data_IF_314663465772
#
_entry.id   IF_314663465772
#
_cell.length_a   1.000
_cell.length_b   1.000
_cell.length_c   1.000
_cell.angle_alpha   90.00
_cell.angle_beta   90.00
_cell.angle_gamma   90.00
#
_symmetry.space_group_name_H-M   'P 1'
#
loop_
_entity.id
_entity.type
_entity.pdbx_description
1 polymer ?
#
# COMPACT_ATOMS: atom_id res chain seq x y z
N UNK A 1 15.50 36.55 -52.11
CA UNK A 1 16.38 35.31 -52.50
C UNK A 1 16.99 35.23 -51.16
N UNK A 2 17.00 34.52 -50.32
CA UNK A 2 16.89 34.21 -48.78
C UNK A 2 18.83 33.91 -48.38
N UNK A 3 19.53 34.90 -47.92
CA UNK A 3 20.79 34.76 -47.16
C UNK A 3 21.33 33.66 -46.96
N UNK A 4 22.64 32.90 -47.13
CA UNK A 4 22.97 32.00 -46.49
C UNK A 4 22.67 32.03 -44.74
N UNK A 5 22.68 33.05 -44.69
CA UNK A 5 22.68 33.36 -43.47
C UNK A 5 21.33 32.99 -42.40
N UNK A 6 19.97 33.00 -43.35
CA UNK A 6 18.96 32.70 -42.81
C UNK A 6 18.74 30.82 -43.01
N UNK A 7 19.41 30.45 -43.43
CA UNK A 7 19.09 28.91 -43.55
C UNK A 7 19.92 28.04 -42.37
N UNK A 8 21.21 29.01 -41.91
CA UNK A 8 21.83 28.22 -40.54
C UNK A 8 21.50 28.50 -39.45
N UNK A 9 20.39 29.65 -39.42
CA UNK A 9 19.52 29.96 -38.12
C UNK A 9 18.36 29.26 -38.07
N UNK A 10 17.59 28.64 -38.99
CA UNK A 10 16.81 27.94 -39.19
C UNK A 10 17.05 26.44 -38.71
N UNK A 11 18.45 25.84 -39.70
CA UNK A 11 19.05 24.34 -38.77
C UNK A 11 19.67 24.57 -37.41
N UNK A 12 20.22 25.35 -36.95
CA UNK A 12 20.06 25.87 -35.63
C UNK A 12 18.89 25.58 -35.20
N UNK A 13 17.86 26.21 -35.29
CA UNK A 13 16.74 26.47 -34.93
C UNK A 13 16.14 25.03 -34.03
N UNK A 14 16.02 24.33 -35.25
CA UNK A 14 15.73 22.73 -35.37
C UNK A 14 16.20 21.77 -34.78
N UNK A 15 17.50 21.64 -34.81
CA UNK A 15 18.56 20.81 -33.86
C UNK A 15 18.27 21.63 -32.39
N UNK A 16 17.91 22.44 -32.12
CA UNK A 16 17.82 23.26 -30.70
C UNK A 16 16.29 22.49 -29.97
N UNK A 17 15.57 22.52 -30.97
CA UNK A 17 14.34 22.07 -30.86
C UNK A 17 14.50 20.23 -30.63
N UNK A 18 14.79 19.76 -31.24
CA UNK A 18 15.25 18.51 -31.46
C UNK A 18 15.97 18.22 -30.20
N UNK A 19 17.04 18.41 -29.51
CA UNK A 19 17.50 18.41 -28.61
C UNK A 19 17.00 18.55 -27.53
N UNK A 20 15.77 19.48 -27.11
CA UNK A 20 14.91 20.21 -26.42
C UNK A 20 13.91 18.57 -25.71
N UNK A 21 13.69 18.41 -27.15
CA UNK A 21 12.38 16.80 -27.05
C UNK A 21 13.37 15.55 -26.65
N UNK A 22 14.57 15.26 -27.03
CA UNK A 22 15.32 14.06 -26.68
C UNK A 22 15.58 13.98 -25.08
N UNK A 23 16.02 15.40 -24.44
CA UNK A 23 16.13 15.34 -23.25
C UNK A 23 14.82 15.15 -22.34
N UNK A 24 13.75 15.81 -22.93
CA UNK A 24 12.35 15.51 -22.62
C UNK A 24 12.03 13.79 -22.53
N UNK A 25 12.48 13.51 -23.40
CA UNK A 25 12.52 11.97 -23.07
C UNK A 25 13.30 10.85 -22.60
N UNK A 26 14.62 11.80 -22.26
CA UNK A 26 15.33 10.78 -21.74
C UNK A 26 15.03 10.99 -20.09
N UNK A 27 14.24 12.50 -19.61
CA UNK A 27 14.03 12.54 -18.38
C UNK A 27 12.82 11.74 -17.92
N UNK A 28 11.94 11.56 -18.61
CA UNK A 28 10.66 10.69 -18.59
C UNK A 28 11.19 9.24 -18.69
N UNK A 29 11.82 8.94 -19.86
CA UNK A 29 12.70 7.38 -19.32
C UNK A 29 13.26 6.80 -18.18
N UNK A 30 14.31 8.26 -17.27
CA UNK A 30 14.50 8.20 -16.25
C UNK A 30 13.88 8.04 -14.88
N UNK A 31 12.94 8.89 -15.02
CA UNK A 31 11.63 8.51 -14.05
C UNK A 31 11.13 7.52 -14.08
N UNK A 32 10.34 6.98 -15.42
CA UNK A 32 9.96 5.82 -15.20
C UNK A 32 11.24 4.34 -14.62
N UNK A 33 12.23 4.33 -15.01
CA UNK A 33 12.75 3.46 -14.69
C UNK A 33 13.04 3.53 -13.41
N UNK A 34 13.46 4.68 -12.68
CA UNK A 34 13.16 4.97 -11.35
C UNK A 34 12.03 4.32 -10.19
N UNK A 35 10.73 4.63 -10.76
CA UNK A 35 9.88 4.50 -11.04
C UNK A 35 9.81 2.97 -10.00
N UNK A 36 10.04 1.88 -11.41
CA UNK A 36 10.28 0.67 -11.43
C UNK A 36 10.76 -0.07 -10.65
N UNK A 37 12.65 0.69 -10.56
CA UNK A 37 13.62 -0.12 -9.58
C UNK A 37 12.74 0.60 -8.01
N UNK A 38 12.22 1.49 -7.54
CA UNK A 38 11.60 1.49 -6.15
C UNK A 38 10.53 0.86 -5.97
N UNK A 39 9.11 0.43 -6.99
CA UNK A 39 8.77 -0.60 -6.90
C UNK A 39 8.87 -1.97 -6.93
N UNK A 40 9.83 -2.29 -7.74
CA UNK A 40 11.42 -3.77 -7.24
C UNK A 40 11.51 -3.77 -6.19
N UNK A 41 12.39 -3.02 -5.27
CA UNK A 41 12.78 -2.93 -4.25
C UNK A 41 12.14 -3.17 -3.05
N UNK A 42 10.72 -2.44 -3.13
CA UNK A 42 9.45 -2.34 -2.35
C UNK A 42 9.12 -4.09 -2.80
N UNK A 43 8.47 -4.80 -3.58
CA UNK A 43 8.41 -5.98 -3.42
C UNK A 43 9.32 -6.87 -2.86
N UNK A 44 10.21 -6.84 -3.44
CA UNK A 44 11.83 -7.54 -2.93
C UNK A 44 11.93 -7.42 -1.20
N UNK A 45 11.58 -6.20 -0.58
CA UNK A 45 11.41 -6.12 1.04
C UNK A 45 10.40 -6.83 1.35
N UNK A 46 8.96 -6.90 0.62
CA UNK A 46 7.90 -7.11 1.12
C UNK A 46 7.97 -8.78 1.12
N UNK A 47 8.39 -9.25 -0.18
CA UNK A 47 8.07 -10.85 -0.43
C UNK A 47 9.56 -11.59 1.00
N UNK A 48 10.65 -10.91 0.92
CA UNK A 48 11.26 -11.16 2.15
C UNK A 48 10.96 -11.02 3.74
N UNK A 49 10.86 -9.91 3.92
CA UNK A 49 9.46 -9.99 5.40
C UNK A 49 8.72 -10.89 5.26
N UNK A 50 7.79 -11.24 4.65
CA UNK A 50 6.29 -11.90 4.31
C UNK A 50 6.62 -13.65 4.34
N UNK A 51 8.10 -14.21 3.88
CA UNK A 51 8.31 -15.59 2.99
C UNK A 51 9.68 -15.73 4.79
N UNK A 52 10.20 -15.11 4.69
CA UNK A 52 10.83 -15.27 6.07
C UNK A 52 10.48 -15.23 7.36
N UNK A 53 9.43 -14.87 7.35
CA UNK A 53 8.41 -14.34 8.85
C UNK A 53 8.55 -15.99 9.35
N UNK A 54 9.06 -15.85 11.62
CA UNK A 54 8.52 -17.35 12.04
C UNK A 54 7.52 -16.94 12.31
N UNK A 55 6.25 -15.76 12.26
CA UNK A 55 4.90 -16.05 12.22
C UNK A 55 3.76 -16.58 11.04
N UNK A 56 3.19 -17.37 11.26
CA UNK A 56 2.27 -17.64 10.35
C UNK A 56 1.62 -15.95 9.68
N UNK A 57 1.66 -15.72 8.16
CA UNK A 57 1.01 -14.95 7.57
C UNK A 57 0.53 -15.93 6.42
N UNK A 58 -0.86 -14.07 6.39
CA UNK A 58 -1.68 -14.70 5.45
C UNK A 58 -2.02 -13.83 4.75
N UNK A 59 -2.28 -13.41 3.66
CA UNK A 59 -3.22 -12.30 2.48
C UNK A 59 -4.35 -13.15 2.50
N UNK A 60 -5.83 -12.75 3.00
CA UNK A 60 -7.07 -12.72 2.38
C UNK A 60 -7.96 -11.76 1.49
N UNK A 61 -8.41 -12.52 1.15
CA UNK A 61 -9.64 -11.52 0.02
C UNK A 61 -10.59 -11.37 1.06
N UNK A 62 -11.82 -10.83 0.46
CA UNK A 62 -13.51 -10.26 1.29
C UNK A 62 -13.78 -11.36 1.41
N UNK A 63 -13.87 -12.71 0.64
CA UNK A 63 -14.88 -13.73 0.66
C UNK A 63 -14.20 -14.81 1.52
N UNK A 64 -13.14 -14.77 2.34
CA UNK A 64 -12.14 -15.30 3.50
C UNK A 64 -10.90 -15.97 2.46
N UNK A 65 -11.35 -15.75 0.85
CA UNK A 65 -9.88 -16.90 0.12
C UNK A 65 -9.06 -16.67 0.59
N UNK A 66 -8.22 -17.29 1.35
CA UNK A 66 -6.56 -16.82 1.28
C UNK A 66 -6.13 -16.94 0.04
N UNK A 67 -5.21 -15.70 -0.54
CA UNK A 67 -4.86 -15.31 -1.70
C UNK A 67 -3.11 -15.43 -1.47
N UNK A 68 -2.56 -14.97 -0.62
CA UNK A 68 -0.86 -15.41 -0.22
C UNK A 68 -1.01 -16.30 1.62
N UNK A 69 0.20 -16.86 1.25
CA UNK A 69 0.30 -17.86 2.79
C UNK A 69 2.15 -17.71 2.19
N UNK A 70 2.53 -17.68 3.87
CA UNK A 70 4.28 -17.79 3.76
C UNK A 70 3.98 -19.38 4.49
N UNK A 71 5.86 -19.92 4.59
CA UNK A 71 5.91 -21.10 4.50
C UNK A 71 5.68 -21.25 6.30
N UNK A 72 5.72 -20.17 7.14
CA UNK A 72 5.61 -20.76 8.89
C UNK A 72 4.36 -21.07 8.61
N UNK A 73 3.44 -20.65 8.41
CA UNK A 73 1.62 -20.38 8.00
C UNK A 73 1.34 -22.07 7.92
N UNK A 74 2.19 -22.53 6.64
CA UNK A 74 1.63 -23.88 6.34
C UNK A 74 2.83 -25.02 7.34
N UNK A 75 3.66 -24.71 7.92
CA UNK A 75 3.80 -25.69 9.24
C UNK A 75 3.17 -25.70 10.30
N UNK A 76 2.88 -24.58 10.67
CA UNK A 76 2.01 -23.97 11.74
C UNK A 76 0.64 -25.30 11.50
N UNK A 77 -0.30 -24.89 10.18
CA UNK A 77 -1.39 -25.81 10.15
C UNK A 77 -1.29 -27.34 9.65
N UNK A 78 0.43 -27.72 9.73
CA UNK A 78 0.75 -29.07 9.05
C UNK A 78 0.30 -29.33 7.65
N UNK A 79 0.30 -28.34 7.05
CA UNK A 79 0.19 -28.56 5.12
C UNK A 79 1.37 -28.60 4.40
N UNK A 80 2.20 -29.29 3.62
CA UNK A 80 2.88 -29.51 3.31
C UNK A 80 3.67 -28.06 2.37
N UNK A 81 3.01 -27.29 2.08
CA UNK A 81 3.40 -26.04 1.16
C UNK A 81 2.26 -24.87 1.56
N UNK A 82 2.41 -23.61 1.46
CA UNK A 82 2.20 -22.91 1.31
C UNK A 82 0.71 -22.42 0.47
N UNK A 83 1.84 -23.03 -1.11
CA UNK A 83 0.86 -23.29 -2.39
C UNK A 83 -0.43 -24.00 -2.09
N UNK A 84 -0.54 -25.42 -1.44
CA UNK A 84 -1.19 -25.73 -1.00
C UNK A 84 -2.96 -24.83 -0.16
N UNK A 85 -2.59 -23.89 0.60
CA UNK A 85 -3.50 -22.54 0.96
C UNK A 85 -3.83 -21.67 -0.17
N UNK A 86 -3.44 -21.33 -1.06
CA UNK A 86 -3.85 -20.47 -1.99
C UNK A 86 -5.16 -20.96 -2.43
N UNK A 87 -6.20 -19.92 -2.60
CA UNK A 87 -7.64 -20.89 -3.02
C UNK A 87 -8.38 -20.95 -2.22
N UNK A 88 -8.11 -21.97 -0.77
CA UNK A 88 -8.75 -22.18 -0.11
C UNK A 88 -9.50 -21.14 0.78
N UNK A 89 -10.67 -21.55 1.72
CA UNK A 89 -11.03 -20.55 2.41
C UNK A 89 -10.21 -20.32 4.13
N UNK A 90 -9.81 -19.64 4.45
CA UNK A 90 -9.15 -19.55 5.99
C UNK A 90 -10.32 -20.17 6.76
N UNK A 91 -11.57 -20.58 6.85
CA UNK A 91 -12.52 -20.82 7.42
C UNK A 91 -12.51 -22.51 7.64
N UNK A 92 -11.89 -23.30 7.06
CA UNK A 92 -11.34 -24.38 6.61
C UNK A 92 -10.50 -24.71 7.28
N UNK A 93 -9.63 -24.33 8.66
CA UNK A 93 -8.64 -24.44 9.33
C UNK A 93 -8.90 -24.13 10.08
N UNK A 94 -9.64 -23.22 10.24
CA UNK A 94 -9.93 -22.08 11.79
C UNK A 94 -10.97 -23.30 12.64
N UNK A 95 -11.07 -23.10 13.76
CA UNK A 95 -11.14 -24.15 15.08
C UNK A 95 -13.08 -23.34 14.88
N UNK A 96 -13.90 -24.19 14.66
CA UNK A 96 -15.56 -24.28 14.65
C UNK A 96 -15.99 -23.40 15.49
N UNK A 97 -15.72 -23.01 17.04
CA UNK A 97 -15.50 -22.17 17.89
C UNK A 97 -15.43 -20.98 17.71
N UNK A 98 -14.72 -20.78 16.53
CA UNK A 98 -13.94 -19.12 15.89
C UNK A 98 -14.41 -18.73 14.77
N UNK A 99 -15.37 -19.42 14.25
CA UNK A 99 -16.08 -19.75 12.88
C UNK A 99 -17.12 -17.71 13.13
N UNK A 100 -17.35 -17.78 14.02
CA UNK A 100 -18.49 -16.26 14.54
C UNK A 100 -17.16 -15.35 14.97
N UNK A 101 -15.98 -15.15 15.30
CA UNK A 101 -15.46 -14.23 14.83
C UNK A 101 -15.08 -13.93 13.56
N UNK A 102 -14.79 -14.99 12.96
CA UNK A 102 -13.94 -14.74 11.46
C UNK A 102 -15.46 -13.66 10.63
N UNK A 103 -16.46 -14.09 10.50
CA UNK A 103 -17.83 -13.75 10.28
C UNK A 103 -17.91 -12.19 10.72
N UNK A 104 -17.60 -11.51 11.71
CA UNK A 104 -17.70 -10.45 12.70
C UNK A 104 -16.29 -9.68 12.19
N UNK A 105 -15.37 -10.48 11.97
CA UNK A 105 -13.98 -9.78 11.25
C UNK A 105 -14.64 -9.40 9.95
N UNK A 106 -15.06 -10.64 9.18
CA UNK A 106 -15.38 -10.28 7.67
C UNK A 106 -16.10 -9.17 7.08
N UNK A 107 -17.20 -8.72 8.34
CA UNK A 107 -18.11 -7.69 8.24
C UNK A 107 -17.59 -6.49 8.99
N UNK A 108 -16.42 -6.62 9.64
CA UNK A 108 -15.85 -5.06 9.99
C UNK A 108 -14.88 -4.57 9.05
N UNK A 109 -14.20 -5.97 8.24
CA UNK A 109 -13.22 -4.93 7.48
C UNK A 109 -13.61 -4.98 6.01
N UNK A 110 -14.74 -5.52 5.23
CA UNK A 110 -16.02 -5.32 4.53
C UNK A 110 -17.27 -5.13 4.30
N UNK A 111 -17.43 -5.22 5.51
CA UNK A 111 -19.23 -4.95 5.23
C UNK A 111 -19.38 -3.63 4.50
N UNK A 112 -20.06 -3.20 3.96
CA UNK A 112 -20.61 -2.23 3.07
C UNK A 112 -19.71 -0.75 3.81
N UNK A 113 -19.25 -0.18 4.38
CA UNK A 113 -19.36 1.16 4.76
C UNK A 113 -19.96 2.11 3.91
N UNK A 114 -21.32 2.05 3.87
CA UNK A 114 -22.09 3.16 3.38
C UNK A 114 -22.14 4.50 3.47
N UNK A 115 -20.95 4.53 3.60
CA UNK A 115 -20.47 6.14 4.31
C UNK A 115 -19.91 7.32 2.59
N UNK A 116 -21.22 7.31 2.02
CA UNK A 116 -21.82 8.89 2.12
C UNK A 116 -21.28 9.76 1.91
N UNK A 117 -20.80 10.61 1.13
CA UNK A 117 -20.54 12.36 1.53
C UNK A 117 -19.65 12.55 2.59
N UNK A 118 -18.07 13.08 2.63
CA UNK A 118 -17.74 14.16 3.53
C UNK A 118 -18.31 15.16 3.87
N UNK A 119 -18.72 14.65 5.26
CA UNK A 119 -19.01 15.28 6.21
C UNK A 119 -18.44 15.19 7.42
N UNK A 120 -17.60 16.19 8.03
CA UNK A 120 -16.81 16.13 9.41
C UNK A 120 -16.76 15.34 10.21
N UNK A 121 -16.03 14.64 10.79
CA UNK A 121 -16.35 14.23 12.29
C UNK A 121 -16.69 14.60 13.10
N UNK A 122 -17.95 14.94 13.60
CA UNK A 122 -17.90 15.30 15.15
C UNK A 122 -17.41 14.53 16.63
N UNK A 123 -16.22 14.58 16.83
CA UNK A 123 -15.87 14.36 18.00
C UNK A 123 -15.37 15.69 18.29
N UNK A 124 -16.39 16.77 18.48
CA UNK A 124 -15.83 17.80 19.70
C UNK A 124 -17.69 17.49 20.21
N UNK A 125 -17.74 16.95 21.18
CA UNK A 125 -18.29 16.87 22.44
C UNK A 125 -18.15 15.98 23.52
N UNK A 126 -17.83 17.03 24.36
CA UNK A 126 -17.10 16.56 25.61
C UNK A 126 -18.77 15.70 26.63
N UNK A 127 -18.35 14.82 27.39
CA UNK A 127 -19.12 13.94 28.06
C UNK A 127 -18.56 12.65 28.81
N UNK A 128 -17.20 12.79 29.20
CA UNK A 128 -17.34 11.47 30.18
C UNK A 128 -16.72 11.53 31.47
N UNK A 129 -17.77 10.93 32.81
CA UNK A 129 -18.01 11.26 33.78
C UNK A 129 -16.90 11.20 34.57
N UNK A 130 -16.10 12.33 35.38
CA UNK A 130 -14.51 12.07 35.69
C UNK A 130 -14.66 11.22 37.01
N UNK A 131 -13.57 10.63 37.41
CA UNK A 131 -13.26 9.78 38.61
C UNK A 131 -11.69 10.18 38.59
N UNK A 132 -11.49 11.04 39.40
CA UNK A 132 -9.56 11.23 39.77
C UNK A 132 -9.47 9.90 39.97
N UNK A 133 -7.61 9.79 40.01
CA UNK A 133 -6.48 11.09 40.47
C UNK A 133 -5.20 10.41 40.21
N UNK A 134 -4.47 11.29 39.44
CA UNK A 134 -2.88 11.51 39.29
C UNK A 134 -2.23 11.00 37.78
N UNK A 135 -1.25 11.58 37.68
CA UNK A 135 -0.40 11.34 36.50
C UNK A 135 -0.05 11.55 35.48
N UNK A 136 -0.48 13.42 34.96
CA UNK A 136 0.85 13.98 34.20
C UNK A 136 1.24 13.08 32.89
N UNK A 137 1.19 13.12 31.76
CA UNK A 137 1.94 13.64 30.71
C UNK A 137 1.96 14.66 29.87
N UNK A 138 2.98 15.14 29.60
CA UNK A 138 3.32 16.76 29.08
C UNK A 138 2.69 16.68 27.57
N UNK A 139 1.60 17.31 27.18
CA UNK A 139 1.37 17.81 25.43
C UNK A 139 2.88 19.01 25.63
N UNK A 140 3.76 18.68 24.90
CA UNK A 140 4.38 19.71 23.75
C UNK A 140 3.62 20.51 22.82
N UNK A 141 3.43 21.64 23.40
CA UNK A 141 2.61 22.96 21.96
C UNK A 141 4.35 22.91 20.89
N UNK A 142 3.73 22.33 19.79
CA UNK A 142 4.44 22.54 18.47
C UNK A 142 3.05 23.71 17.85
N UNK A 143 3.03 24.65 17.52
CA UNK A 143 2.16 25.67 16.76
C UNK A 143 3.09 25.51 15.64
N UNK A 144 2.62 25.23 14.26
CA UNK A 144 3.09 25.98 12.62
C UNK A 144 2.28 27.38 12.89
N UNK A 145 2.72 28.21 12.27
CA UNK A 145 2.65 29.80 11.50
C UNK A 145 1.16 29.99 12.07
#
# INVERSE_FOLDING_TARGET
>A
MFSPSDSAEIEMNALREEIRQLRQYQAAAQELAQQREQHAQSQRRFRTVFENSPLGQKIIAPDLTIRQANAALADMLGVGSAGALVGRRILDFAHPHHRYDWELLQERLWGTRRQASRSKPAWCAPTAPRFGVGSLRFCSKMKPA
#
